data_IF_885788175344
#
_entry.id   IF_885788175344
#
_cell.length_a   1.000
_cell.length_b   1.000
_cell.length_c   1.000
_cell.angle_alpha   90.00
_cell.angle_beta   90.00
_cell.angle_gamma   90.00
#
_symmetry.space_group_name_H-M   'P 1'
#
loop_
_entity.id
_entity.type
_entity.pdbx_description
1 polymer ?
#
# COMPACT_ATOMS: atom_id res chain seq x y z
N UNK A 1 6.62 -24.28 3.84
CA UNK A 1 5.79 -23.87 2.96
C UNK A 1 4.50 -23.16 3.95
N UNK A 2 4.64 -21.50 3.10
CA UNK A 2 3.72 -21.20 4.09
C UNK A 2 2.31 -20.10 3.39
N UNK A 3 2.38 -20.86 1.78
CA UNK A 3 1.16 -20.58 1.30
C UNK A 3 -0.05 -21.21 0.75
N UNK A 4 -0.85 -21.01 0.45
CA UNK A 4 -2.31 -21.97 0.42
C UNK A 4 -2.94 -21.28 -0.46
N UNK A 5 -3.42 -21.86 -2.01
CA UNK A 5 -3.69 -20.95 -3.06
C UNK A 5 -5.17 -21.42 -3.19
N UNK A 6 -5.80 -21.02 -4.01
CA UNK A 6 -7.20 -21.26 -3.87
C UNK A 6 -7.07 -20.31 -5.88
N UNK A 7 -8.71 -20.27 -5.54
CA UNK A 7 -9.15 -19.53 -7.14
C UNK A 7 -9.50 -18.09 -7.00
N UNK A 8 -8.69 -17.37 -7.43
CA UNK A 8 -8.35 -16.21 -7.09
C UNK A 8 -7.73 -15.40 -5.89
N UNK A 9 -7.37 -16.27 -5.18
CA UNK A 9 -6.40 -15.42 -4.17
C UNK A 9 -5.50 -16.63 -3.75
N UNK A 10 -4.62 -16.20 -1.87
CA UNK A 10 -4.00 -17.50 -1.79
C UNK A 10 -3.78 -17.19 0.05
N UNK A 11 -4.09 -18.24 0.88
CA UNK A 11 -3.65 -18.05 2.24
C UNK A 11 -1.91 -17.68 2.63
N UNK A 12 -1.81 -16.72 2.84
CA UNK A 12 -0.16 -16.48 3.80
C UNK A 12 -0.30 -16.59 5.23
N UNK A 13 0.90 -17.84 5.58
CA UNK A 13 0.62 -18.20 6.81
C UNK A 13 2.23 -17.67 7.55
N UNK A 14 2.49 -17.16 8.43
CA UNK A 14 3.78 -17.36 9.08
C UNK A 14 3.35 -17.05 10.84
N UNK A 15 4.48 -18.01 11.75
CA UNK A 15 3.62 -18.27 13.02
C UNK A 15 3.68 -16.52 13.92
N UNK A 16 4.12 -15.73 13.06
CA UNK A 16 4.51 -14.23 14.43
C UNK A 16 3.19 -13.53 13.53
N UNK A 17 2.95 -13.90 12.20
CA UNK A 17 1.65 -13.06 12.02
C UNK A 17 0.50 -13.33 11.96
N UNK A 18 0.22 -15.00 11.54
CA UNK A 18 -0.86 -15.68 11.34
C UNK A 18 -1.31 -16.35 10.06
N UNK A 19 -2.61 -16.80 10.03
CA UNK A 19 -3.02 -16.49 8.39
C UNK A 19 -3.74 -15.93 7.69
N UNK A 20 -3.61 -15.15 6.93
CA UNK A 20 -4.64 -14.55 6.57
C UNK A 20 -4.39 -14.59 4.65
N UNK A 21 -5.47 -14.45 3.95
CA UNK A 21 -6.02 -14.47 2.84
C UNK A 21 -5.62 -13.12 1.65
N UNK A 22 -4.78 -12.75 0.51
CA UNK A 22 -4.54 -12.13 0.08
C UNK A 22 -5.05 -12.38 -1.76
N UNK A 23 -5.56 -11.84 -2.20
CA UNK A 23 -6.57 -11.90 -3.38
C UNK A 23 -6.63 -10.65 -4.16
N UNK A 24 -7.40 -11.26 -5.65
CA UNK A 24 -7.75 -9.80 -6.21
C UNK A 24 -7.01 -9.20 -6.94
N UNK A 25 -6.70 -7.75 -7.33
CA UNK A 25 -6.00 -6.88 -7.61
C UNK A 25 -4.39 -6.34 -6.71
N UNK A 26 -5.05 -6.51 -5.49
CA UNK A 26 -3.50 -6.59 -4.19
C UNK A 26 -2.95 -7.66 -4.59
N UNK A 27 -3.41 -8.98 -4.18
CA UNK A 27 -2.72 -10.07 -4.83
C UNK A 27 -1.40 -9.84 -5.88
N UNK A 28 -2.37 -9.52 -7.20
CA UNK A 28 -1.48 -9.30 -8.18
C UNK A 28 -0.56 -8.21 -8.06
N UNK A 29 -0.67 -6.98 -7.66
CA UNK A 29 0.80 -6.25 -7.46
C UNK A 29 1.61 -6.88 -6.10
N UNK A 30 0.87 -7.15 -5.17
CA UNK A 30 2.06 -7.73 -4.09
C UNK A 30 2.93 -8.62 -4.86
N UNK A 31 2.34 -10.12 -5.77
CA UNK A 31 3.75 -10.61 -6.55
C UNK A 31 3.72 -9.87 -7.65
N UNK A 32 3.49 -8.50 -7.92
CA UNK A 32 4.57 -8.13 -9.37
C UNK A 32 5.36 -7.25 -8.50
N UNK A 33 5.59 -7.06 -7.24
CA UNK A 33 6.82 -6.42 -6.52
C UNK A 33 7.18 -7.09 -5.76
N UNK A 34 7.73 -8.13 -5.58
CA UNK A 34 8.17 -8.71 -4.58
C UNK A 34 8.01 -9.76 -3.85
N UNK A 35 6.00 -10.01 -3.63
CA UNK A 35 5.93 -11.18 -2.80
C UNK A 35 6.38 -11.03 -1.02
N UNK A 36 5.88 -11.68 -0.25
CA UNK A 36 6.61 -11.93 1.17
C UNK A 36 8.26 -11.29 1.25
N UNK A 37 8.86 -11.98 0.22
CA UNK A 37 10.30 -11.12 0.30
C UNK A 37 10.41 -10.05 0.31
N UNK A 38 9.69 -9.19 -0.41
CA UNK A 38 9.70 -7.32 -0.30
C UNK A 38 8.71 -6.90 0.65
N UNK A 39 7.80 -7.77 0.78
CA UNK A 39 6.72 -7.02 1.92
C UNK A 39 6.29 -7.74 3.34
N UNK A 40 7.16 -8.95 3.29
CA UNK A 40 6.72 -9.23 4.33
C UNK A 40 5.10 -10.07 3.76
N UNK A 41 4.48 -10.79 5.53
CA UNK A 41 3.41 -11.70 5.43
C UNK A 41 2.45 -10.34 5.66
N UNK A 42 1.43 -11.02 5.40
CA UNK A 42 -0.24 -10.07 5.35
C UNK A 42 -0.61 -10.16 7.01
N UNK A 43 -0.72 -8.76 7.90
CA UNK A 43 -1.06 -8.56 9.29
C UNK A 43 -2.47 -8.55 9.24
N UNK A 44 -3.37 -8.38 8.71
CA UNK A 44 -5.14 -8.24 8.57
C UNK A 44 -5.96 -8.89 7.21
N UNK A 45 -6.56 -9.29 7.07
CA UNK A 45 -7.40 -9.36 5.95
C UNK A 45 -7.75 -7.96 5.37
N UNK A 46 -7.77 -8.22 4.24
CA UNK A 46 -8.51 -7.10 3.29
C UNK A 46 -9.80 -6.11 3.90
N UNK A 47 -9.80 -5.05 4.01
CA UNK A 47 -10.52 -4.53 4.94
C UNK A 47 -11.01 -3.26 3.59
N UNK A 48 -12.42 -3.06 4.02
CA UNK A 48 -13.15 -1.53 3.32
C UNK A 48 -12.17 -0.27 3.58
N UNK A 49 -11.44 0.47 2.39
CA UNK A 49 -10.81 1.76 2.95
C UNK A 49 -12.35 2.96 3.16
N UNK A 50 -11.37 3.79 3.03
CA UNK A 50 -12.19 5.31 3.25
C UNK A 50 -12.72 5.68 2.19
N UNK A 51 -13.54 6.59 1.82
CA UNK A 51 -13.85 7.19 0.43
C UNK A 51 -12.79 7.85 0.19
N UNK A 52 -12.52 7.94 -0.95
CA UNK A 52 -11.43 8.90 -2.32
C UNK A 52 -12.31 9.83 -1.95
N UNK A 53 -11.41 11.41 -1.78
CA UNK A 53 -12.06 12.78 -1.98
C UNK A 53 -11.86 13.09 -3.40
N UNK A 54 -11.48 12.25 -4.38
CA UNK A 54 -11.35 12.75 -5.77
C UNK A 54 -12.19 12.00 -6.63
N UNK A 55 -12.60 11.09 -6.42
CA UNK A 55 -13.66 10.32 -6.65
C UNK A 55 -14.89 9.49 -6.14
N UNK A 56 -15.26 9.96 -4.62
CA UNK A 56 -16.24 9.33 -3.67
C UNK A 56 -16.55 8.00 -3.80
N UNK A 57 -15.35 7.07 -3.97
CA UNK A 57 -15.54 6.01 -4.37
C UNK A 57 -14.69 5.45 -2.85
N UNK A 58 -15.25 3.99 -2.26
CA UNK A 58 -14.81 3.55 -1.21
C UNK A 58 -13.78 2.27 -1.95
N UNK A 59 -12.35 2.25 -1.83
CA UNK A 59 -11.63 1.03 -2.15
C UNK A 59 -11.48 0.04 -1.35
N UNK A 60 -9.91 -0.69 -1.12
CA UNK A 60 -9.33 -1.80 -0.13
C UNK A 60 -8.54 -1.42 0.54
N UNK A 61 -8.03 -2.05 1.47
CA UNK A 61 -6.70 -2.03 2.05
C UNK A 61 -6.41 -3.32 2.74
N UNK A 62 -5.27 -3.26 2.72
CA UNK A 62 -4.20 -4.40 3.30
C UNK A 62 -2.94 -4.29 4.08
N UNK A 63 -3.06 -4.52 5.34
CA UNK A 63 -1.38 -3.73 6.41
C UNK A 63 -0.36 -5.38 5.95
N UNK A 64 0.76 -5.07 5.19
CA UNK A 64 1.79 -6.15 5.54
C UNK A 64 2.76 -5.74 6.44
N UNK A 65 3.57 -6.74 7.06
CA UNK A 65 5.09 -6.16 7.59
C UNK A 65 5.55 -5.10 7.08
N UNK A 66 5.71 -4.57 5.93
CA UNK A 66 6.67 -3.48 5.80
C UNK A 66 5.87 -3.03 4.52
N UNK A 67 4.68 -2.81 4.59
CA UNK A 67 3.76 -1.62 3.59
C UNK A 67 2.35 -1.95 4.08
N UNK A 68 1.75 -0.67 3.44
CA UNK A 68 0.18 -1.22 3.41
C UNK A 68 -0.07 -0.83 1.75
N UNK A 69 -1.10 -2.00 1.37
CA UNK A 69 -1.89 -1.74 -0.05
C UNK A 69 -3.17 -1.02 -0.21
N UNK A 70 -3.18 -0.28 -0.81
CA UNK A 70 -4.94 0.18 -1.10
C UNK A 70 -4.62 0.43 -2.31
N UNK A 71 -6.20 -0.22 -2.83
CA UNK A 71 -6.79 -0.30 -4.23
C UNK A 71 -8.22 0.36 -4.20
N UNK A 72 -8.25 1.76 -5.39
CA UNK A 72 -9.80 1.61 -5.94
C UNK A 72 -10.04 1.36 -7.34
N UNK A 73 -11.28 1.31 -8.27
CA UNK A 73 -11.15 0.63 -9.08
C UNK A 73 -10.82 1.93 -10.11
N UNK A 74 -10.22 3.12 -9.59
CA UNK A 74 -10.00 4.08 -10.56
C UNK A 74 -8.17 4.43 -10.27
N UNK A 75 -7.83 3.68 -9.23
CA UNK A 75 -6.63 3.89 -9.25
C UNK A 75 -5.36 2.99 -9.37
N UNK A 76 -5.97 1.54 -9.21
CA UNK A 76 -5.59 0.27 -9.12
C UNK A 76 -4.53 0.17 -7.90
N UNK A 77 -3.95 -0.94 -7.63
CA UNK A 77 -3.70 -1.22 -6.09
C UNK A 77 -2.23 -1.17 -6.10
N UNK A 78 -1.68 -0.40 -5.33
CA UNK A 78 -0.58 0.34 -5.01
C UNK A 78 0.12 0.26 -3.75
N UNK A 79 1.14 0.67 -3.35
CA UNK A 79 1.86 0.11 -1.80
C UNK A 79 2.55 1.38 -1.30
N UNK A 80 2.01 1.64 -0.32
CA UNK A 80 2.88 2.56 0.39
C UNK A 80 3.79 2.00 1.71
N UNK A 81 5.11 2.35 1.96
CA UNK A 81 6.01 2.03 2.98
C UNK A 81 6.76 3.18 3.40
N UNK A 82 7.47 2.74 4.32
CA UNK A 82 8.96 3.48 5.15
C UNK A 82 7.87 4.86 5.52
N UNK A 83 9.09 5.64 5.69
CA UNK A 83 8.66 7.05 6.18
C UNK A 83 7.65 8.06 5.10
N UNK A 84 7.30 7.84 4.12
CA UNK A 84 6.16 8.37 3.08
C UNK A 84 4.95 7.58 3.98
N UNK A 85 4.77 6.23 4.52
CA UNK A 85 3.63 5.70 4.77
C UNK A 85 2.72 6.35 6.52
N UNK A 86 4.21 6.68 7.05
CA UNK A 86 4.45 7.25 8.22
C UNK A 86 3.59 8.39 8.16
N UNK A 87 4.03 9.47 7.48
CA UNK A 87 3.04 10.91 7.16
C UNK A 87 1.72 10.72 6.23
N UNK A 88 1.77 9.37 5.89
CA UNK A 88 0.53 9.20 4.78
C UNK A 88 -0.74 8.69 6.77
N UNK A 89 -0.09 8.41 7.02
CA UNK A 89 -1.11 7.86 8.43
C UNK A 89 -1.14 9.15 9.34
N UNK A 90 -0.01 9.64 9.31
CA UNK A 90 -0.40 10.93 10.50
C UNK A 90 -1.25 12.15 10.14
N UNK A 91 -1.42 12.27 8.37
CA UNK A 91 -1.95 13.12 7.88
C UNK A 91 -3.37 12.69 6.95
N UNK A 92 -3.68 12.19 7.48
CA UNK A 92 -5.56 11.46 7.46
C UNK A 92 -5.72 10.65 6.45
N UNK A 93 -4.48 9.81 5.91
CA UNK A 93 -5.35 8.93 5.12
C UNK A 93 -5.37 9.14 4.01
N UNK A 94 -5.91 8.01 3.33
CA UNK A 94 -6.85 8.05 1.78
C UNK A 94 -8.15 9.28 1.94
N UNK A 95 -8.41 9.60 3.24
CA UNK A 95 -9.78 10.60 3.38
C UNK A 95 -9.27 11.47 2.92
N UNK A 96 -8.04 11.85 3.57
CA UNK A 96 -7.27 13.19 3.37
C UNK A 96 -6.41 13.75 2.26
N UNK A 97 -5.60 12.78 1.64
CA UNK A 97 -4.67 12.64 0.94
C UNK A 97 -4.80 11.96 -0.72
N UNK A 98 -6.36 11.10 -0.71
CA UNK A 98 -6.65 10.30 -1.82
C UNK A 98 -5.57 8.80 -1.87
N UNK A 99 -6.22 8.56 -2.60
CA UNK A 99 -5.52 6.93 -2.97
C UNK A 99 -4.27 7.00 -3.75
N UNK A 100 -3.19 6.76 -3.38
CA UNK A 100 -1.57 6.04 -4.50
C UNK A 100 -2.21 6.11 -5.66
N UNK A 101 -1.66 6.73 -6.70
CA UNK A 101 -1.60 6.50 -7.94
C UNK A 101 -0.47 5.60 -8.74
N UNK A 102 0.05 5.55 -7.63
CA UNK A 102 1.25 4.58 -8.10
C UNK A 102 1.93 4.25 -6.95
N UNK A 103 3.26 3.61 -7.07
CA UNK A 103 4.40 3.18 -6.16
C UNK A 103 4.99 4.13 -6.13
N UNK A 104 5.80 4.54 -5.11
CA UNK A 104 7.14 5.24 -4.79
C UNK A 104 7.87 5.08 -5.94
N UNK A 105 8.47 5.89 -6.50
CA UNK A 105 9.59 6.26 -7.63
C UNK A 105 10.44 7.05 -6.73
N UNK A 106 11.94 7.31 -7.75
CA UNK A 106 12.62 8.09 -7.57
C UNK A 106 12.54 9.39 -7.40
N UNK A 107 13.30 10.31 -6.93
CA UNK A 107 13.26 11.85 -6.87
C UNK A 107 14.54 12.25 -6.51
N UNK A 108 15.30 13.06 -7.41
CA UNK A 108 16.21 13.18 -7.78
C UNK A 108 17.57 12.45 -7.31
N UNK A 109 18.72 12.41 -6.72
CA UNK A 109 19.77 11.57 -6.80
C UNK A 109 19.42 10.72 -5.47
N UNK A 110 18.91 10.92 -4.44
CA UNK A 110 18.64 10.43 -3.30
C UNK A 110 17.32 10.16 -2.74
N UNK A 111 16.12 11.12 -3.36
CA UNK A 111 15.11 10.91 -2.87
C UNK A 111 14.29 9.86 -2.64
N UNK A 112 12.95 10.35 -2.77
CA UNK A 112 11.63 8.99 -3.14
C UNK A 112 10.30 9.97 -3.20
N UNK A 113 9.54 9.54 -4.28
CA UNK A 113 8.48 10.12 -4.45
C UNK A 113 7.19 9.31 -4.59
N UNK A 114 6.05 9.61 -4.19
CA UNK A 114 4.54 8.73 -4.24
C UNK A 114 3.45 10.09 -4.75
N UNK A 115 3.36 9.81 -5.91
CA UNK A 115 1.81 10.68 -5.93
C UNK A 115 0.55 10.13 -5.88
N UNK A 116 -0.52 10.73 -4.96
CA UNK A 116 -1.48 10.54 -4.36
C UNK A 116 -2.69 11.18 -5.03
N UNK A 117 -3.94 10.95 -4.88
CA UNK A 117 -5.27 11.86 -6.12
C UNK A 117 -5.17 13.37 -5.46
N UNK A 118 -4.30 13.54 -4.39
CA UNK A 118 -4.66 14.97 -3.77
C UNK A 118 -3.17 15.44 -4.11
N UNK A 119 -2.24 14.83 -3.81
CA UNK A 119 -1.12 15.37 -3.52
C UNK A 119 0.43 14.47 -3.79
N UNK A 120 1.49 15.22 -3.89
CA UNK A 120 2.63 14.32 -3.76
C UNK A 120 3.33 14.40 -2.61
N UNK A 121 3.58 13.10 -2.29
CA UNK A 121 4.34 13.29 -0.94
C UNK A 121 6.07 12.99 -1.72
N UNK A 122 6.92 13.94 -1.28
CA UNK A 122 8.44 13.99 -1.38
C UNK A 122 9.40 13.21 -0.10
N UNK A 123 10.48 12.76 -0.04
CA UNK A 123 11.18 12.28 0.80
C UNK A 123 12.51 12.35 0.66
N UNK A 124 13.16 13.06 1.14
CA UNK A 124 15.18 12.73 1.67
C UNK A 124 15.76 12.37 2.62
N UNK A 125 16.88 12.01 2.83
CA UNK A 125 16.95 12.04 4.05
C UNK A 125 17.60 12.93 4.81
N UNK A 126 17.83 14.64 4.40
CA UNK A 126 18.02 15.56 4.81
C UNK A 126 16.97 16.44 5.23
N UNK A 127 15.65 15.88 4.48
CA UNK A 127 14.84 16.88 4.80
C UNK A 127 13.24 15.93 5.60
N UNK A 128 13.12 14.87 5.43
CA UNK A 128 12.54 13.81 5.91
C UNK A 128 11.42 13.97 4.66
N UNK A 129 9.76 13.95 4.62
CA UNK A 129 8.89 13.94 4.08
C UNK A 129 7.72 14.79 3.93
N UNK A 130 7.75 15.75 2.65
CA UNK A 130 6.78 16.82 2.65
C UNK A 130 5.52 16.77 1.95
N UNK A 131 5.17 17.12 1.51
CA UNK A 131 3.93 17.55 0.66
C UNK A 131 3.87 18.72 -0.67
N UNK A 132 3.63 18.28 -1.83
CA UNK A 132 3.74 19.91 -2.31
C UNK A 132 2.45 20.77 -2.38
#
# INVERSE_FOLDING_TARGET
>A
FNDFKFAGGMILWHADTGAFPVWGQILDHFRATGSEGRWGYPLIDELDAGVSPATGQRGKFQYFEDGLFLWTPATGAHAIHGAILAHFEDNGREEALGYPLGDEEAHGSDGRKQRFEQTTLYWTPANGVWAD
#
